data_IF_955975036839
#
_entry.id   IF_955975036839
#
_cell.length_a   1.000
_cell.length_b   1.000
_cell.length_c   1.000
_cell.angle_alpha   90.00
_cell.angle_beta   90.00
_cell.angle_gamma   90.00
#
_symmetry.space_group_name_H-M   'P 1'
#
loop_
_entity.id
_entity.type
_entity.pdbx_description
1 polymer ?
#
# COMPACT_ATOMS: atom_id res chain seq x y z
N UNK A 1 0.81 -5.26 24.45
CA UNK A 1 1.69 -5.01 23.13
C UNK A 1 1.17 -6.01 22.43
N UNK A 2 0.83 -6.14 21.06
CA UNK A 2 0.64 -6.66 19.78
C UNK A 2 1.34 -7.76 20.03
N UNK A 3 1.66 -9.29 19.71
CA UNK A 3 2.50 -10.62 19.55
C UNK A 3 2.55 -10.11 18.04
N UNK A 4 3.59 -10.41 17.35
CA UNK A 4 4.32 -10.37 16.18
C UNK A 4 3.32 -11.71 15.77
N UNK A 5 2.71 -11.65 14.38
CA UNK A 5 2.18 -12.87 13.73
C UNK A 5 2.74 -12.71 12.31
N UNK A 6 2.91 -14.23 11.80
CA UNK A 6 3.36 -14.20 10.38
C UNK A 6 2.45 -13.81 9.48
N UNK A 7 3.17 -13.10 8.29
CA UNK A 7 2.57 -12.09 7.28
C UNK A 7 1.21 -12.71 6.87
N UNK A 8 0.95 -13.87 6.34
CA UNK A 8 0.03 -14.60 5.64
C UNK A 8 -1.63 -14.90 6.88
N UNK A 9 -1.12 -14.57 8.40
CA UNK A 9 -2.49 -14.81 8.67
C UNK A 9 -2.79 -12.63 9.19
N UNK A 10 -2.64 -11.90 8.62
CA UNK A 10 -2.78 -10.73 8.16
C UNK A 10 -3.45 -10.81 7.31
N UNK A 11 -4.80 -9.88 7.30
CA UNK A 11 -5.70 -10.02 6.14
C UNK A 11 -5.03 -8.54 5.41
N UNK A 12 -4.59 -9.02 4.37
CA UNK A 12 -4.38 -7.34 3.15
C UNK A 12 -5.35 -6.37 3.40
N UNK A 13 -5.15 -5.14 3.21
CA UNK A 13 -6.05 -4.17 3.98
C UNK A 13 -5.19 -3.67 5.64
N UNK A 14 -4.81 -4.28 6.04
CA UNK A 14 -4.65 -4.37 7.86
C UNK A 14 -3.20 -3.53 7.65
N UNK A 15 -3.25 -2.36 8.72
CA UNK A 15 -2.40 -1.93 9.46
C UNK A 15 -0.62 -2.79 10.09
N UNK A 16 0.48 -2.78 10.18
CA UNK A 16 1.43 -3.28 10.60
C UNK A 16 2.46 -2.19 11.10
N UNK A 17 2.83 -2.71 11.78
CA UNK A 17 4.94 -2.40 12.16
C UNK A 17 6.00 -3.83 11.59
N UNK A 18 7.33 -3.05 11.52
CA UNK A 18 8.01 -3.85 11.56
C UNK A 18 9.58 -2.87 11.64
N UNK A 19 10.44 -3.67 11.91
CA UNK A 19 11.91 -2.34 11.98
C UNK A 19 12.23 -2.68 10.47
N UNK A 20 12.37 -1.55 9.78
CA UNK A 20 13.52 -1.37 8.51
C UNK A 20 14.86 -0.51 8.69
N UNK A 21 15.54 -1.16 7.97
CA UNK A 21 16.81 -0.58 8.14
C UNK A 21 17.24 0.34 9.52
N UNK A 22 16.67 -0.30 10.51
CA UNK A 22 16.87 0.30 12.06
C UNK A 22 15.76 1.20 12.54
N UNK A 23 14.70 1.23 11.46
CA UNK A 23 13.40 2.52 11.82
C UNK A 23 12.11 1.70 11.93
N UNK A 24 11.16 1.75 13.01
CA UNK A 24 10.27 1.41 12.95
C UNK A 24 9.26 1.83 11.76
N UNK A 25 8.94 1.30 11.05
CA UNK A 25 7.68 1.60 10.55
C UNK A 25 6.61 1.45 10.48
N UNK A 26 5.58 1.91 10.08
CA UNK A 26 3.97 1.21 9.82
C UNK A 26 3.93 1.94 8.14
N UNK A 27 2.83 0.51 7.77
CA UNK A 27 2.62 -0.04 7.06
C UNK A 27 1.64 -0.55 6.44
N UNK A 28 1.11 -0.24 4.91
CA UNK A 28 -0.50 -0.92 5.35
C UNK A 28 0.25 -2.37 4.19
N UNK A 29 -0.59 -3.85 4.59
CA UNK A 29 -0.42 -4.53 4.23
C UNK A 29 -1.20 -4.97 3.12
N UNK A 30 -0.45 -5.50 1.77
CA UNK A 30 -0.85 -5.37 0.37
C UNK A 30 -0.90 -7.17 -0.02
N UNK A 31 -0.99 -7.80 -0.59
CA UNK A 31 -1.37 -8.60 -1.66
C UNK A 31 -1.45 -8.65 -3.04
N UNK A 32 -0.79 -10.07 -3.54
CA UNK A 32 -1.48 -9.50 -5.32
C UNK A 32 -1.35 -11.32 -5.03
N UNK A 33 -2.82 -11.62 -5.14
CA UNK A 33 -3.52 -12.76 -5.95
C UNK A 33 -2.81 -13.44 -7.49
N UNK A 34 -2.18 -14.17 -7.31
CA UNK A 34 -1.83 -15.03 -8.46
C UNK A 34 -2.43 -16.44 -8.68
N UNK A 35 -2.48 -16.71 -9.70
CA UNK A 35 -3.13 -18.44 -9.94
C UNK A 35 -3.13 -19.50 -8.81
N UNK A 36 -1.82 -19.23 -8.33
CA UNK A 36 -1.07 -20.47 -8.05
C UNK A 36 -0.88 -19.92 -6.37
N UNK A 37 -0.69 -18.76 -6.53
CA UNK A 37 -0.10 -18.30 -5.17
C UNK A 37 -0.26 -17.06 -4.78
N UNK A 38 -0.34 -16.18 -3.51
CA UNK A 38 -0.50 -14.96 -2.90
C UNK A 38 0.92 -14.59 -2.73
N UNK A 39 1.15 -13.27 -3.65
CA UNK A 39 2.41 -12.54 -2.93
C UNK A 39 2.34 -11.79 -2.25
N UNK A 40 2.70 -11.47 -0.67
CA UNK A 40 2.83 -10.44 0.18
C UNK A 40 3.45 -9.83 -0.25
N UNK A 41 2.83 -8.13 0.10
CA UNK A 41 3.78 -7.12 -0.35
C UNK A 41 3.67 -5.92 1.20
N UNK A 42 4.61 -5.23 0.88
CA UNK A 42 4.45 -3.75 2.35
C UNK A 42 4.18 -2.53 1.43
N UNK A 43 3.82 -1.92 1.85
CA UNK A 43 3.39 -0.47 1.36
C UNK A 43 3.56 0.26 2.77
N UNK A 44 4.84 1.24 2.71
CA UNK A 44 5.22 2.20 3.53
C UNK A 44 4.90 3.28 3.71
N UNK A 45 3.80 3.63 4.97
CA UNK A 45 3.37 4.68 4.78
C UNK A 45 4.31 6.20 5.76
N UNK A 46 4.65 5.60 7.23
CA UNK A 46 5.32 6.20 8.27
C UNK A 46 6.47 5.64 8.39
N UNK A 47 7.72 6.05 8.51
CA UNK A 47 8.12 7.73 8.08
C UNK A 47 7.64 7.69 6.48
N UNK A 48 6.91 8.63 6.04
CA UNK A 48 6.30 9.15 4.62
C UNK A 48 7.83 9.23 3.90
N UNK A 49 7.64 8.25 2.36
CA UNK A 49 8.88 7.94 1.67
C UNK A 49 9.14 8.95 1.08
N UNK A 50 10.05 9.52 0.51
CA UNK A 50 9.78 10.76 -0.32
C UNK A 50 8.99 10.51 -1.83
N UNK A 51 8.72 11.82 -2.33
CA UNK A 51 7.93 11.76 -3.44
C UNK A 51 8.57 10.89 -4.59
N UNK A 52 7.52 9.93 -5.69
CA UNK A 52 8.39 8.97 -6.47
C UNK A 52 9.20 7.32 -5.95
N UNK A 53 9.39 7.67 -4.40
CA UNK A 53 9.93 6.15 -3.46
C UNK A 53 9.10 5.53 -2.90
N UNK A 54 7.23 5.87 -3.15
CA UNK A 54 6.89 4.56 -2.68
C UNK A 54 6.19 3.13 -3.26
N UNK A 55 6.67 2.07 -2.65
CA UNK A 55 6.76 1.26 -3.31
C UNK A 55 6.68 0.21 -2.79
N UNK A 56 5.95 -0.89 -3.83
CA UNK A 56 6.14 -2.68 -2.94
C UNK A 56 6.95 -3.28 -2.39
N UNK A 57 7.13 -3.33 -1.36
CA UNK A 57 8.48 -3.87 -1.00
C UNK A 57 7.82 -5.64 -0.68
N UNK A 58 8.29 -6.63 -1.69
CA UNK A 58 8.21 -7.95 -1.44
C UNK A 58 8.44 -8.13 -0.17
N UNK A 59 7.53 -9.30 0.93
CA UNK A 59 7.93 -10.01 2.10
C UNK A 59 8.01 -10.98 1.93
N UNK A 60 8.40 -11.85 2.72
CA UNK A 60 8.11 -13.70 2.91
C UNK A 60 6.77 -13.51 3.58
N UNK A 61 5.92 -14.59 3.03
CA UNK A 61 4.63 -15.18 4.00
C UNK A 61 5.22 -15.25 5.71
N UNK A 62 6.06 -15.72 5.63
CA UNK A 62 6.22 -16.40 6.92
C UNK A 62 7.13 -15.16 8.02
N UNK A 63 7.21 -13.96 7.13
CA UNK A 63 7.80 -12.75 7.95
C UNK A 63 6.86 -12.23 9.19
N UNK A 64 7.48 -12.37 10.46
CA UNK A 64 6.59 -11.78 11.73
C UNK A 64 6.25 -10.05 11.74
N UNK A 65 5.13 -9.82 11.47
CA UNK A 65 5.15 -8.52 11.79
C UNK A 65 4.11 -8.19 12.76
N UNK A 66 3.88 -7.27 13.43
CA UNK A 66 3.63 -6.68 14.63
C UNK A 66 1.81 -5.96 14.23
N UNK A 67 0.53 -6.72 14.14
CA UNK A 67 -0.66 -5.68 13.70
C UNK A 67 -0.99 -4.82 14.54
N UNK A 68 -1.30 -3.45 13.75
CA UNK A 68 -1.53 -1.85 14.28
C UNK A 68 -2.89 -1.68 14.35
N UNK A 69 -4.07 -1.82 15.39
CA UNK A 69 -5.44 -1.79 15.41
C UNK A 69 -5.10 0.16 15.52
N UNK A 70 -6.04 0.69 15.38
CA UNK A 70 -6.83 2.13 15.45
C UNK A 70 -6.09 3.04 14.83
N UNK A 71 -5.91 2.14 13.45
CA UNK A 71 -5.03 3.68 12.10
C UNK A 71 -5.56 3.42 11.27
N UNK A 72 -6.19 4.24 10.21
CA UNK A 72 -6.58 4.55 8.82
C UNK A 72 -6.16 5.37 8.23
N UNK A 73 -6.23 5.20 6.80
CA UNK A 73 -5.86 6.67 6.18
C UNK A 73 -7.15 7.61 5.87
N UNK A 74 -7.05 8.88 6.17
CA UNK A 74 -7.88 10.33 6.44
C UNK A 74 -7.55 10.64 4.51
N UNK A 75 -8.57 10.95 4.20
CA UNK A 75 -8.77 11.70 2.65
C UNK A 75 -9.01 12.73 2.41
N UNK A 76 -8.21 13.54 1.52
CA UNK A 76 -8.59 14.75 1.41
C UNK A 76 -8.67 15.25 0.00
N UNK A 77 -8.96 16.32 -0.37
CA UNK A 77 -8.85 16.80 -2.10
C UNK A 77 -7.50 16.81 -2.56
N UNK A 78 -6.79 15.93 -3.73
CA UNK A 78 -5.82 16.45 -3.94
C UNK A 78 -5.59 17.09 -5.32
N UNK A 79 -4.73 17.43 -5.42
CA UNK A 79 -3.93 18.34 -6.83
C UNK A 79 -4.83 17.91 -8.33
N UNK A 80 -5.58 18.74 -8.76
CA UNK A 80 -6.12 18.70 -10.05
C UNK A 80 -5.06 18.41 -11.36
N UNK A 81 -4.55 17.59 -10.65
CA UNK A 81 -3.01 16.78 -12.17
C UNK A 81 -3.33 15.29 -12.65
N UNK A 82 -3.49 15.15 -13.58
CA UNK A 82 -3.38 13.79 -14.23
C UNK A 82 -2.19 13.78 -15.48
N UNK A 83 -1.74 12.42 -15.55
CA UNK A 83 -1.70 11.39 -14.70
C UNK A 83 -1.40 11.24 -13.13
N UNK A 84 -1.75 10.49 -12.07
CA UNK A 84 -1.26 10.76 -10.91
C UNK A 84 0.32 9.73 -10.87
N UNK A 85 0.91 10.37 -10.42
CA UNK A 85 2.63 10.14 -9.87
C UNK A 85 1.98 8.80 -8.53
N UNK A 86 3.43 8.44 -8.23
CA UNK A 86 3.90 7.34 -7.89
C UNK A 86 4.16 7.87 -5.78
N UNK A 87 3.04 7.19 -5.12
CA UNK A 87 2.90 8.10 -3.30
C UNK A 87 1.43 8.61 -3.42
N UNK A 88 0.73 9.13 -5.09
CA UNK A 88 -1.00 9.64 -4.85
C UNK A 88 -2.12 8.80 -4.39
N UNK A 89 -2.58 9.07 -3.81
CA UNK A 89 -4.23 8.34 -4.07
C UNK A 89 -4.94 9.00 -5.17
N UNK A 90 -5.74 8.26 -5.13
CA UNK A 90 -7.04 8.81 -6.69
C UNK A 90 -8.25 8.00 -6.45
N UNK A 91 -9.18 8.57 -6.72
CA UNK A 91 -10.26 7.37 -6.82
C UNK A 91 -10.41 7.56 -8.74
N UNK A 92 -11.15 6.31 -8.70
CA UNK A 92 -11.54 5.66 -10.06
C UNK A 92 -13.11 4.73 -10.23
N UNK A 93 -13.32 4.36 -11.10
CA UNK A 93 -14.72 3.74 -10.92
C UNK A 93 -14.90 2.02 -10.07
N UNK A 94 -13.68 1.92 -9.95
CA UNK A 94 -13.41 0.52 -8.96
C UNK A 94 -13.24 0.79 -7.62
N UNK A 95 -13.01 2.18 -7.11
CA UNK A 95 -12.59 2.60 -5.96
C UNK A 95 -11.48 3.33 -6.05
N UNK A 96 -11.23 3.58 -4.59
CA UNK A 96 -9.66 4.06 -4.05
C UNK A 96 -8.36 3.37 -4.30
N UNK A 97 -7.50 3.78 -5.20
CA UNK A 97 -6.42 2.83 -5.36
C UNK A 97 -5.13 4.15 -4.89
N UNK A 98 -3.99 3.54 -4.66
CA UNK A 98 -2.64 4.13 -4.49
C UNK A 98 -1.31 3.78 -5.24
N UNK A 99 -1.13 4.97 -5.75
CA UNK A 99 -0.39 4.20 -7.07
C UNK A 99 1.26 4.16 -6.58
N UNK A 100 1.81 2.98 -6.41
CA UNK A 100 2.67 2.73 -6.17
C UNK A 100 4.01 1.97 -7.30
N UNK A 101 5.51 2.32 -6.92
CA UNK A 101 6.43 1.52 -7.76
C UNK A 101 6.26 0.01 -7.49
N UNK A 102 6.27 -0.75 -8.29
CA UNK A 102 6.86 -1.84 -8.74
C UNK A 102 7.68 -2.90 -8.97
N UNK A 103 8.47 -3.18 -8.23
CA UNK A 103 10.37 -3.16 -8.81
C UNK A 103 10.40 -4.61 -9.45
N UNK A 104 9.62 -5.75 -9.90
CA UNK A 104 9.35 -7.07 -9.78
C UNK A 104 9.87 -7.29 -11.44
N UNK A 105 11.02 -7.04 -12.00
CA UNK A 105 11.44 -7.55 -13.32
C UNK A 105 10.86 -7.15 -14.62
N UNK A 106 9.79 -6.54 -14.76
CA UNK A 106 9.01 -6.85 -15.60
C UNK A 106 9.22 -5.23 -16.39
N UNK A 107 8.18 -5.24 -17.39
CA UNK A 107 8.16 -3.64 -18.41
C UNK A 107 7.21 -2.83 -17.78
N UNK A 108 6.62 -3.15 -16.11
CA UNK A 108 5.70 -2.22 -15.41
C UNK A 108 6.64 -1.65 -14.14
N UNK A 109 6.23 -0.80 -14.05
CA UNK A 109 7.23 0.70 -13.74
C UNK A 109 6.27 0.84 -12.04
N UNK A 110 4.95 0.34 -12.11
CA UNK A 110 4.05 1.33 -11.05
C UNK A 110 3.08 -0.29 -10.90
N UNK A 111 2.39 -0.23 -9.81
CA UNK A 111 1.26 -0.80 -9.65
C UNK A 111 -0.08 -0.20 -8.87
N UNK A 112 -1.23 -0.59 -8.04
CA UNK A 112 -2.00 0.27 -7.96
C UNK A 112 -2.46 -0.83 -6.45
N UNK A 113 -2.48 0.18 -5.36
CA UNK A 113 -3.13 -0.89 -3.70
C UNK A 113 -4.21 -0.23 -3.59
N UNK A 114 -5.18 -1.19 -4.01
CA UNK A 114 -6.80 -0.66 -3.44
C UNK A 114 -7.05 -0.37 -2.44
N UNK A 115 -7.15 0.55 -1.79
CA UNK A 115 -7.05 1.02 -0.36
C UNK A 115 -7.82 0.39 0.31
N UNK A 116 -9.44 -0.05 0.53
CA UNK A 116 -10.30 -0.78 1.00
C UNK A 116 -9.78 -2.20 1.33
N UNK A 117 -9.33 -2.92 0.47
CA UNK A 117 -8.82 -4.73 0.37
C UNK A 117 -7.20 -4.75 0.74
N UNK A 118 -6.16 -3.37 0.59
CA UNK A 118 -4.93 -4.00 0.59
C UNK A 118 -4.32 -4.69 -1.15
N UNK A 119 -5.46 -4.79 -1.81
CA UNK A 119 -5.35 -5.76 -3.11
C UNK A 119 -4.70 -5.22 -4.13
N UNK A 120 -3.65 -6.02 -4.81
CA UNK A 120 -2.72 -5.04 -5.49
C UNK A 120 -3.20 -5.41 -7.12
N UNK A 121 -3.46 -4.22 -7.81
CA UNK A 121 -4.20 -4.30 -9.04
C UNK A 121 -3.33 -4.08 -10.71
N UNK A 122 -3.05 -4.04 -11.33
CA UNK A 122 -2.39 -3.54 -12.77
C UNK A 122 -3.55 -2.76 -13.51
N UNK A 123 -3.02 -1.53 -14.14
CA UNK A 123 -3.99 -0.61 -15.33
C UNK A 123 -4.87 -0.07 -14.32
N UNK A 124 -5.16 0.52 -13.20
CA UNK A 124 -5.72 1.18 -12.99
C UNK A 124 -6.21 2.52 -13.42
N UNK A 125 -5.08 3.01 -13.79
CA UNK A 125 -5.48 4.72 -14.63
C UNK A 125 -6.64 5.54 -14.98
N UNK A 126 -7.40 4.18 -15.87
CA UNK A 126 -8.72 4.39 -16.80
C UNK A 126 -9.68 5.15 -16.19
N UNK A 127 -10.14 5.34 -16.32
CA UNK A 127 -11.48 6.54 -15.86
C UNK A 127 -11.18 6.91 -13.93
N UNK A 128 -9.72 8.02 -14.14
CA UNK A 128 -9.88 8.63 -12.95
C UNK A 128 -10.89 9.29 -13.21
N UNK A 129 -11.54 9.55 -11.50
CA UNK A 129 -12.40 10.56 -11.52
C UNK A 129 -11.92 11.97 -10.59
N UNK A 130 -10.69 11.71 -9.73
CA UNK A 130 -9.93 12.64 -8.81
C UNK A 130 -8.42 11.79 -8.27
N UNK A 131 -8.34 13.05 -7.94
CA UNK A 131 -6.72 12.75 -7.15
C UNK A 131 -6.88 13.41 -5.69
N UNK A 132 -6.59 12.63 -4.68
CA UNK A 132 -6.34 12.42 -3.29
C UNK A 132 -6.13 12.83 -2.79
N UNK A 133 -5.49 14.26 -1.59
CA UNK A 133 -4.68 14.02 -0.68
C UNK A 133 -5.07 12.47 0.52
N UNK A 134 -4.18 12.39 0.90
CA UNK A 134 -4.05 11.17 2.08
C UNK A 134 -3.12 11.52 2.98
N UNK A 135 -3.48 10.78 4.38
CA UNK A 135 -2.29 10.89 5.39
C UNK A 135 -2.67 9.92 6.82
N UNK A 136 -1.73 9.57 7.47
CA UNK A 136 -2.11 8.26 8.03
C UNK A 136 -3.32 8.89 9.76
N UNK A 137 -4.22 8.69 10.29
CA UNK A 137 -4.60 8.89 11.15
C UNK A 137 -4.61 7.88 12.41
N UNK A 138 -4.85 7.84 13.60
CA UNK A 138 -4.70 7.10 14.61
C UNK A 138 -5.87 7.64 15.67
N UNK A 139 -7.12 6.91 15.33
CA UNK A 139 -7.89 6.74 16.16
C UNK A 139 -8.33 6.41 17.93
#
# INVERSE_FOLDING_TARGET
MTTPKPAYEIAAGSFVTLELDGVRALCLKAERIGKEHTNHFLVVLEPRPEPGRMALRYIDPELPLVPVDGVSLAFSDGPERTPPEIGDAFANRTGLMLKVKDDAKSQRYCSYVEIATGLVRPRMEHGIIRLMGWSVQRL
#
